data_IF_110352335909
#
_entry.id   IF_110352335909
#
_cell.length_a   1.000
_cell.length_b   1.000
_cell.length_c   1.000
_cell.angle_alpha   90.00
_cell.angle_beta   90.00
_cell.angle_gamma   90.00
#
_symmetry.space_group_name_H-M   'P 1'
#
loop_
_entity.id
_entity.type
_entity.pdbx_description
1 polymer ?
#
# COMPACT_ATOMS: atom_id res chain seq x y z
N UNK A 1 -3.31 1.66 -9.91
CA UNK A 1 -3.39 1.72 -8.60
C UNK A 1 -4.49 0.89 -8.00
N UNK A 2 -5.57 0.75 -7.91
CA UNK A 2 -6.62 0.16 -7.70
C UNK A 2 -6.49 -1.40 -8.76
N UNK A 3 -6.30 -1.68 -9.36
CA UNK A 3 -6.06 -2.94 -9.85
C UNK A 3 -4.57 -3.60 -9.13
N UNK A 4 -3.30 -3.07 -8.82
CA UNK A 4 -2.30 -3.48 -8.22
C UNK A 4 -2.44 -3.79 -6.89
N UNK A 5 -2.98 -2.81 -6.55
CA UNK A 5 -3.60 -3.02 -4.58
C UNK A 5 -4.68 -4.57 -5.04
N UNK A 6 -5.40 -4.56 -5.51
CA UNK A 6 -6.46 -5.66 -5.84
C UNK A 6 -5.54 -7.39 -5.66
N UNK A 7 -4.62 -6.87 -6.53
CA UNK A 7 -3.90 -7.96 -6.64
C UNK A 7 -2.57 -8.56 -5.48
N UNK A 8 -2.31 -7.37 -4.71
CA UNK A 8 -1.43 -7.34 -3.93
C UNK A 8 -2.22 -8.10 -2.44
N UNK A 9 -3.26 -7.16 -2.30
CA UNK A 9 -4.55 -7.91 -1.16
C UNK A 9 -4.86 -9.56 -1.54
N UNK A 10 -5.13 -10.14 -2.71
CA UNK A 10 -5.13 -11.33 -3.05
C UNK A 10 -4.13 -12.01 -2.48
N UNK A 11 -2.83 -11.70 -3.45
CA UNK A 11 -1.76 -12.48 -2.53
C UNK A 11 -1.59 -12.67 -0.91
N UNK A 12 -1.77 -11.44 -0.47
CA UNK A 12 -1.18 -11.74 0.68
C UNK A 12 -2.64 -11.68 1.84
N UNK A 13 -3.64 -12.39 0.93
CA UNK A 13 -4.33 -13.24 1.81
C UNK A 13 -5.15 -12.59 2.66
N UNK A 14 -5.17 -10.54 1.92
CA UNK A 14 -6.42 -9.32 3.25
C UNK A 14 -7.58 -9.63 2.50
N UNK A 15 -8.57 -9.48 3.70
CA UNK A 15 -9.94 -9.65 3.59
C UNK A 15 -10.06 -8.51 2.76
N UNK A 16 -11.22 -8.62 2.07
CA UNK A 16 -11.63 -7.54 1.10
C UNK A 16 -11.01 -6.91 0.59
N UNK A 17 -10.57 -7.59 -0.55
CA UNK A 17 -9.54 -7.03 -1.86
C UNK A 17 -10.42 -6.03 -2.80
N UNK A 18 -11.12 -6.44 -3.18
CA UNK A 18 -12.40 -5.46 -3.77
C UNK A 18 -12.19 -4.43 -3.41
N UNK A 19 -11.95 -3.46 -2.15
CA UNK A 19 -12.15 -2.56 -1.37
C UNK A 19 -11.28 -1.54 -2.30
N UNK A 20 -10.29 -2.31 -3.33
CA UNK A 20 -9.21 -1.55 -3.95
C UNK A 20 -9.81 -0.28 -4.89
N UNK A 21 -11.30 -0.87 -5.37
CA UNK A 21 -11.85 0.21 -6.12
C UNK A 21 -12.45 0.87 -5.19
N UNK A 22 -12.59 1.30 -4.07
CA UNK A 22 -13.09 2.44 -3.74
C UNK A 22 -12.43 3.28 -3.21
N UNK A 23 -11.78 5.03 -3.65
CA UNK A 23 -11.18 5.34 -3.37
C UNK A 23 -10.05 5.58 -1.91
N UNK A 24 -11.53 5.65 -1.03
CA UNK A 24 -11.61 5.87 0.69
C UNK A 24 -11.03 4.51 1.31
N UNK A 25 -12.19 3.51 0.53
CA UNK A 25 -11.55 2.10 1.29
C UNK A 25 -10.62 1.47 0.34
N UNK A 26 -9.73 1.94 -0.48
CA UNK A 26 -8.42 1.73 -0.99
C UNK A 26 -7.19 1.93 0.56
N UNK A 27 -7.55 3.06 0.47
CA UNK A 27 -6.59 3.59 1.75
C UNK A 27 -6.83 2.38 3.14
N UNK A 28 -7.78 2.23 3.55
CA UNK A 28 -7.69 1.21 4.19
C UNK A 28 -7.04 -0.24 4.26
N UNK A 29 -7.60 -1.00 2.83
CA UNK A 29 -7.00 -1.87 1.97
C UNK A 29 -5.44 -1.42 2.36
N UNK A 30 -4.62 -0.60 1.65
CA UNK A 30 -3.20 -0.28 2.02
C UNK A 30 -2.71 -0.67 3.51
N UNK A 31 -3.86 -0.01 4.60
CA UNK A 31 -3.02 -0.26 6.23
C UNK A 31 -2.68 -1.32 6.59
N UNK A 32 -4.19 -2.20 5.83
CA UNK A 32 -4.39 -3.45 6.26
C UNK A 32 -3.32 -4.68 5.69
N UNK A 33 -3.49 -4.26 4.48
CA UNK A 33 -1.75 -5.11 3.46
C UNK A 33 -0.63 -5.12 4.48
N UNK A 34 -0.06 -3.12 4.79
CA UNK A 34 1.13 -3.29 5.65
C UNK A 34 1.07 -4.17 7.38
N UNK A 35 -0.38 -4.67 7.44
CA UNK A 35 -0.08 -5.35 8.71
C UNK A 35 -0.26 -4.09 9.64
N UNK A 36 -0.66 -2.76 9.90
CA UNK A 36 -1.55 -1.68 10.18
C UNK A 36 -2.68 -1.35 10.41
N UNK A 37 -3.78 -0.99 11.66
CA UNK A 37 -4.21 -1.46 12.09
C UNK A 37 -5.52 -0.31 10.86
N UNK A 38 -6.80 -0.42 10.80
CA UNK A 38 -7.97 0.56 9.76
C UNK A 38 -7.81 2.01 10.41
N UNK A 39 -7.94 1.89 11.45
CA UNK A 39 -7.96 3.72 11.86
C UNK A 39 -6.48 4.84 11.55
N UNK A 40 -5.04 3.82 11.26
CA UNK A 40 -4.65 4.55 9.97
C UNK A 40 -4.60 5.27 9.22
N UNK A 41 -5.80 5.13 8.18
CA UNK A 41 -6.70 5.99 7.20
C UNK A 41 -6.86 7.05 7.59
N UNK A 42 -7.23 7.43 8.72
CA UNK A 42 -7.60 8.70 9.39
C UNK A 42 -6.42 9.60 9.42
N UNK A 43 -5.40 9.03 10.08
CA UNK A 43 -3.72 10.29 9.59
C UNK A 43 -3.66 10.59 8.14
N UNK A 44 -4.16 9.67 7.12
CA UNK A 44 -3.76 9.94 5.78
C UNK A 44 -4.73 11.22 5.25
N UNK A 45 -5.70 12.25 5.92
CA UNK A 45 -6.28 13.16 6.32
C UNK A 45 -5.39 14.60 6.62
N UNK A 46 -4.30 13.94 7.22
CA UNK A 46 -3.45 15.13 7.82
C UNK A 46 -2.22 15.48 6.79
N UNK A 47 -1.94 16.73 6.54
CA UNK A 47 -1.54 16.52 5.16
C UNK A 47 0.20 16.46 5.46
N UNK A 48 0.50 17.16 6.64
CA UNK A 48 2.00 16.65 7.11
C UNK A 48 2.37 15.27 7.32
N UNK A 49 1.31 14.71 8.10
CA UNK A 49 1.34 13.07 8.61
C UNK A 49 1.58 11.88 6.92
N UNK A 50 0.72 12.57 6.37
CA UNK A 50 0.42 11.50 5.22
C UNK A 50 1.76 11.46 4.35
N UNK A 51 2.88 12.37 4.33
CA UNK A 51 4.36 11.67 3.65
C UNK A 51 4.87 10.77 4.67
N UNK A 52 4.95 11.14 5.62
CA UNK A 52 5.44 9.78 6.78
C UNK A 52 5.03 8.59 6.10
N UNK A 53 3.75 8.50 6.69
CA UNK A 53 2.96 7.32 6.77
C UNK A 53 2.98 6.76 5.56
N UNK A 54 2.85 7.07 4.25
CA UNK A 54 2.79 6.84 2.85
C UNK A 54 4.20 5.83 2.63
N UNK A 55 5.32 6.50 3.26
CA UNK A 55 6.30 5.58 3.38
C UNK A 55 6.49 4.50 4.17
N UNK A 56 5.58 4.92 5.39
CA UNK A 56 5.41 3.78 6.62
C UNK A 56 4.51 2.15 5.93
N UNK A 57 3.56 3.02 5.40
CA UNK A 57 2.56 1.92 4.60
C UNK A 57 3.22 0.85 3.48
N UNK A 58 3.93 1.75 2.67
CA UNK A 58 4.56 1.12 1.61
C UNK A 58 5.85 0.26 2.06
N UNK A 59 6.52 0.58 3.06
CA UNK A 59 7.70 -0.23 3.78
C UNK A 59 6.80 -1.71 4.08
N UNK A 60 5.47 -1.33 4.62
CA UNK A 60 4.42 -2.76 5.85
C UNK A 60 4.13 -3.34 4.03
N UNK A 61 3.95 -2.98 2.87
CA UNK A 61 3.44 -3.32 2.11
C UNK A 61 4.29 -4.41 1.42
N UNK A 62 5.60 -3.90 1.48
CA UNK A 62 6.83 -4.31 0.88
C UNK A 62 7.26 -5.72 1.43
N UNK A 63 7.18 -5.67 3.00
CA UNK A 63 7.16 -6.43 3.70
C UNK A 63 6.35 -7.56 3.84
N UNK A 64 5.50 -7.23 3.44
CA UNK A 64 4.53 -7.99 3.36
C UNK A 64 4.30 -8.99 2.12
N UNK A 65 5.41 -8.46 1.47
CA UNK A 65 5.07 -9.31 -0.19
C UNK A 65 6.72 -9.96 -0.05
N UNK A 66 7.34 -9.99 1.31
CA UNK A 66 8.45 -10.33 0.77
C UNK A 66 9.79 -9.65 -0.06
N UNK A 67 9.64 -8.34 0.04
CA UNK A 67 10.21 -7.64 -0.63
C UNK A 67 10.94 -6.46 0.02
N UNK A 68 12.54 -5.66 -0.11
CA UNK A 68 12.99 -4.64 0.09
C UNK A 68 12.27 -3.34 0.64
N UNK A 69 11.99 -3.72 2.39
CA UNK A 69 11.62 -2.26 2.79
C UNK A 69 11.98 -1.32 2.18
N UNK A 70 13.24 -0.65 1.84
CA UNK A 70 13.65 0.30 0.81
C UNK A 70 12.71 0.84 -0.25
N UNK A 71 12.17 -0.35 -1.07
CA UNK A 71 11.10 0.48 -2.05
C UNK A 71 10.19 1.11 -1.78
N UNK A 72 9.95 1.33 0.02
CA UNK A 72 8.81 2.13 0.24
C UNK A 72 8.96 3.87 0.17
N UNK A 73 10.54 3.86 0.65
CA UNK A 73 10.85 5.29 0.45
C UNK A 73 11.14 5.80 -0.93
N UNK A 74 11.39 4.88 -2.46
CA UNK A 74 11.42 5.25 -3.14
C UNK A 74 9.65 5.73 -4.35
N UNK A 75 8.80 4.86 -2.98
CA UNK A 75 7.33 5.92 -3.60
C UNK A 75 6.93 6.88 -3.32
N UNK A 76 7.91 8.17 -2.98
CA UNK A 76 7.52 9.40 -3.10
C UNK A 76 7.90 10.06 -3.94
N UNK A 77 8.57 9.25 -5.62
CA UNK A 77 8.36 9.47 -6.40
C UNK A 77 7.49 9.32 -7.42
N UNK A 78 6.78 9.72 -7.93
CA UNK A 78 5.53 9.32 -8.10
C UNK A 78 5.59 8.72 -9.81
N UNK A 79 6.36 8.21 -10.61
CA UNK A 79 7.34 7.84 -11.71
C UNK A 79 7.09 6.66 -11.01
N UNK A 80 8.15 6.23 -9.95
CA UNK A 80 8.82 5.49 -9.76
C UNK A 80 7.86 4.80 -8.72
N UNK A 81 6.76 5.11 -8.67
CA UNK A 81 5.43 4.44 -7.84
C UNK A 81 4.89 3.17 -8.86
N UNK A 82 4.58 3.96 -10.12
CA UNK A 82 4.20 2.99 -10.87
C UNK A 82 4.21 1.54 -11.25
N UNK A 83 5.76 1.75 -11.18
CA UNK A 83 6.78 0.63 -11.52
C UNK A 83 6.87 -0.25 -10.15
N UNK A 84 7.33 0.31 -8.76
CA UNK A 84 7.25 -0.25 -7.76
C UNK A 84 5.99 -1.22 -7.63
N UNK A 85 4.61 -0.21 -7.47
CA UNK A 85 3.80 -1.42 -7.55
C UNK A 85 3.36 -2.43 -8.87
N UNK A 86 3.84 -2.45 -9.90
CA UNK A 86 4.02 -3.54 -10.34
C UNK A 86 4.73 -4.71 -10.17
N UNK A 87 5.69 -4.16 -9.92
CA UNK A 87 6.68 -5.01 -8.96
C UNK A 87 6.14 -5.81 -7.60
N UNK A 88 5.52 -5.20 -6.76
CA UNK A 88 5.44 -5.35 -5.62
C UNK A 88 3.94 -6.60 -5.84
N UNK A 89 3.19 -6.40 -7.21
CA UNK A 89 1.96 -6.94 -7.54
C UNK A 89 2.49 -8.08 -8.26
N UNK A 90 3.09 -7.92 -9.30
CA UNK A 90 3.50 -8.98 -10.17
C UNK A 90 4.54 -10.36 -9.91
N UNK A 91 5.94 -9.75 -9.12
CA UNK A 91 6.54 -10.67 -8.10
C UNK A 91 5.92 -11.76 -7.64
N UNK A 92 6.64 -12.61 -7.39
CA UNK A 92 6.05 -13.96 -6.71
C UNK A 92 6.17 -13.55 -5.58
#
# INVERSE_FOLDING_TARGET
MALTLHVIANKTDTRNSWLAWIPIANLYLMCKVAGRSGWWTILFFIPLANLILGVIIWMGIARARNQPEWFGILMIIPIVNLIIMGILAFSE
#
